data_IF_961512133088
#
_entry.id   IF_961512133088
#
_cell.length_a   1.000
_cell.length_b   1.000
_cell.length_c   1.000
_cell.angle_alpha   90.00
_cell.angle_beta   90.00
_cell.angle_gamma   90.00
#
_symmetry.space_group_name_H-M   'P 1'
#
loop_
_entity.id
_entity.type
_entity.pdbx_description
1 polymer ?
#
# COMPACT_ATOMS: atom_id res chain seq x y z
N UNK A 1 2.61 -23.72 0.80
CA UNK A 1 1.65 -22.77 0.48
C UNK A 1 2.13 -21.69 -0.50
N UNK A 2 1.19 -20.64 -1.11
CA UNK A 2 0.88 -20.09 -1.96
C UNK A 2 1.55 -18.71 -1.74
N UNK A 3 2.06 -18.16 -2.98
CA UNK A 3 3.12 -17.01 -3.14
C UNK A 3 2.82 -15.64 -2.07
N UNK A 4 1.17 -15.17 -2.46
CA UNK A 4 1.00 -14.29 -1.19
C UNK A 4 1.15 -15.18 0.21
N UNK A 5 0.64 -16.17 0.67
CA UNK A 5 0.82 -16.49 2.17
C UNK A 5 2.27 -16.58 2.48
N UNK A 6 3.26 -16.97 1.81
CA UNK A 6 4.51 -16.49 2.10
C UNK A 6 4.87 -15.13 1.90
N UNK A 7 4.34 -14.34 1.42
CA UNK A 7 4.99 -12.68 1.47
C UNK A 7 3.96 -12.49 2.54
N UNK A 8 3.00 -12.68 3.04
CA UNK A 8 2.22 -12.36 4.35
C UNK A 8 2.87 -13.15 5.59
N UNK A 9 3.40 -14.43 5.17
CA UNK A 9 4.01 -14.84 6.24
C UNK A 9 5.83 -14.35 6.71
N UNK A 10 6.28 -13.57 5.86
CA UNK A 10 7.23 -12.81 5.83
C UNK A 10 7.32 -11.25 6.49
N UNK A 11 6.28 -11.23 6.46
CA UNK A 11 5.51 -9.79 7.30
C UNK A 11 5.43 -10.32 8.63
N UNK A 12 4.82 -11.25 9.05
CA UNK A 12 4.09 -11.63 10.40
C UNK A 12 5.30 -12.23 11.05
N UNK A 13 6.64 -12.65 10.62
CA UNK A 13 7.75 -13.09 10.87
C UNK A 13 8.65 -11.54 11.47
N UNK A 14 8.45 -10.81 9.96
CA UNK A 14 9.19 -9.59 10.99
C UNK A 14 8.55 -9.17 12.14
N UNK A 15 7.33 -8.68 12.46
CA UNK A 15 6.74 -8.35 12.87
C UNK A 15 6.55 -9.48 14.60
N UNK A 16 7.13 -10.19 14.48
CA UNK A 16 7.26 -11.35 15.47
C UNK A 16 8.27 -10.89 16.42
N UNK A 17 9.59 -10.99 15.03
CA UNK A 17 10.64 -10.72 15.83
C UNK A 17 10.88 -9.08 16.67
N UNK A 18 9.92 -7.81 15.73
CA UNK A 18 10.03 -6.92 16.39
C UNK A 18 9.62 -7.02 18.11
N UNK A 19 8.39 -7.81 17.95
CA UNK A 19 7.80 -8.07 19.49
C UNK A 19 9.10 -8.58 20.44
N UNK A 20 9.35 -9.64 20.03
CA UNK A 20 10.64 -10.74 20.46
C UNK A 20 11.84 -9.66 21.03
N UNK A 21 11.95 -8.66 20.11
CA UNK A 21 12.87 -7.75 20.54
C UNK A 21 12.31 -6.72 21.44
N UNK A 22 11.32 -6.25 21.84
CA UNK A 22 10.83 -5.53 22.75
C UNK A 22 10.69 -6.27 23.92
N UNK A 23 10.33 -7.34 24.66
CA UNK A 23 9.93 -8.39 25.26
C UNK A 23 11.81 -9.06 25.86
N UNK A 24 12.96 -8.57 25.24
CA UNK A 24 14.19 -8.92 25.47
C UNK A 24 14.54 -10.61 25.01
N UNK A 25 13.43 -10.95 24.26
CA UNK A 25 13.54 -12.14 23.13
C UNK A 25 14.64 -12.06 22.47
N UNK A 26 16.16 -12.21 22.47
CA UNK A 26 17.06 -11.73 21.32
C UNK A 26 17.16 -12.88 20.65
N UNK A 27 16.95 -13.96 21.05
CA UNK A 27 17.44 -15.22 20.54
C UNK A 27 16.58 -15.45 18.77
N UNK A 28 15.36 -15.50 19.58
CA UNK A 28 13.50 -15.48 18.97
C UNK A 28 13.83 -14.32 17.97
N UNK A 29 13.92 -13.21 18.29
CA UNK A 29 14.08 -12.08 17.51
C UNK A 29 15.09 -12.51 16.66
N UNK A 30 16.21 -12.86 16.66
CA UNK A 30 17.12 -13.32 15.03
C UNK A 30 16.07 -14.16 14.79
N UNK A 31 16.18 -15.12 15.15
CA UNK A 31 15.91 -16.36 13.94
C UNK A 31 13.98 -16.03 13.44
N UNK A 32 13.40 -15.13 14.03
CA UNK A 32 12.49 -14.75 13.31
C UNK A 32 12.71 -13.83 12.35
N UNK A 33 13.52 -13.02 12.37
CA UNK A 33 13.95 -11.59 11.53
C UNK A 33 15.17 -13.06 10.18
N UNK A 34 15.88 -13.48 10.55
CA UNK A 34 16.49 -14.49 9.20
C UNK A 34 15.50 -15.60 8.14
N UNK A 35 14.15 -15.36 9.03
CA UNK A 35 13.26 -16.66 8.67
C UNK A 35 12.34 -15.62 7.76
N UNK A 36 11.72 -14.78 8.51
CA UNK A 36 11.52 -13.73 7.42
C UNK A 36 12.30 -13.00 6.17
N UNK A 37 13.55 -12.64 5.94
CA UNK A 37 14.11 -12.28 5.07
C UNK A 37 14.33 -13.58 4.08
N UNK A 38 14.89 -14.60 4.68
CA UNK A 38 14.58 -15.98 3.86
C UNK A 38 13.49 -16.11 2.76
N UNK A 39 12.36 -16.29 3.59
CA UNK A 39 10.85 -16.46 3.01
C UNK A 39 10.61 -15.72 2.03
N UNK A 40 10.89 -14.09 2.56
CA UNK A 40 10.39 -13.09 1.20
C UNK A 40 11.68 -13.11 0.21
N UNK A 41 12.99 -13.37 0.37
CA UNK A 41 13.67 -13.55 -0.57
C UNK A 41 13.63 -14.45 -1.64
N UNK A 42 13.62 -15.69 -1.33
CA UNK A 42 13.03 -16.97 -2.03
C UNK A 42 11.62 -16.46 -3.15
N UNK A 43 10.99 -16.17 -2.26
CA UNK A 43 9.49 -16.29 -3.11
C UNK A 43 9.31 -14.55 -3.76
N UNK A 44 9.98 -13.76 -3.21
CA UNK A 44 10.49 -12.23 -4.61
C UNK A 44 10.44 -12.40 -5.23
N UNK A 45 12.38 -12.81 -5.81
CA UNK A 45 12.76 -13.46 -6.37
C UNK A 45 11.89 -14.31 -7.78
N UNK A 46 11.51 -15.25 -7.24
CA UNK A 46 11.16 -16.40 -7.94
C UNK A 46 9.65 -16.18 -8.68
N UNK A 47 8.66 -14.80 -8.19
CA UNK A 47 7.80 -14.66 -7.98
C UNK A 47 6.98 -13.30 -8.57
N UNK A 48 7.95 -12.48 -8.15
CA UNK A 48 7.64 -11.07 -8.40
C UNK A 48 8.53 -10.62 -8.96
N UNK A 49 9.67 -10.84 -9.05
CA UNK A 49 10.95 -9.91 -9.85
C UNK A 49 10.95 -9.31 -11.00
N UNK A 50 10.73 -10.81 -11.91
CA UNK A 50 9.86 -10.08 -13.24
C UNK A 50 8.28 -10.32 -13.60
N UNK A 51 7.97 -9.31 -12.76
CA UNK A 51 6.57 -9.50 -13.52
C UNK A 51 6.64 -8.29 -14.90
N UNK A 52 5.70 -8.58 -15.92
CA UNK A 52 6.05 -8.27 -17.25
C UNK A 52 4.55 -7.43 -17.50
N UNK A 53 4.30 -6.21 -18.46
CA UNK A 53 3.28 -5.92 -18.99
C UNK A 53 2.19 -7.12 -19.86
N UNK A 54 3.04 -8.08 -19.85
CA UNK A 54 1.88 -9.28 -20.29
C UNK A 54 1.26 -9.95 -19.77
N UNK A 55 1.72 -10.20 -18.36
CA UNK A 55 0.76 -10.45 -16.90
C UNK A 55 -0.59 -10.42 -17.51
N UNK A 56 -1.41 -11.73 -16.95
CA UNK A 56 -2.77 -11.56 -16.89
C UNK A 56 -3.18 -11.60 -15.56
N UNK A 57 -4.03 -10.13 -15.61
CA UNK A 57 -4.18 -9.52 -14.21
C UNK A 57 -5.02 -10.53 -12.85
N UNK A 58 -5.34 -11.43 -13.56
CA UNK A 58 -6.40 -11.95 -12.85
C UNK A 58 -6.43 -13.37 -12.46
N UNK A 59 -5.16 -13.60 -13.41
CA UNK A 59 -4.82 -15.54 -12.63
C UNK A 59 -4.63 -15.44 -11.86
N UNK A 60 -5.10 -16.10 -10.67
CA UNK A 60 -4.88 -16.35 -9.08
C UNK A 60 -3.97 -17.85 -9.20
N UNK A 61 -2.73 -17.97 -9.93
CA UNK A 61 -2.40 -19.50 -10.19
C UNK A 61 -1.99 -19.35 -8.41
N UNK A 62 -2.79 -19.57 -7.32
CA UNK A 62 -1.69 -19.67 -6.15
C UNK A 62 -2.06 -17.99 -5.23
N UNK A 63 -2.51 -16.90 -5.87
CA UNK A 63 -2.96 -15.71 -5.37
C UNK A 63 -4.19 -15.06 -4.40
N UNK A 64 -4.56 -15.35 -3.38
CA UNK A 64 -6.01 -14.84 -3.12
C UNK A 64 -6.47 -13.33 -2.92
N UNK A 65 -7.36 -13.23 -4.11
CA UNK A 65 -8.13 -12.08 -3.99
C UNK A 65 -6.96 -11.08 -4.55
N UNK A 66 -6.41 -11.21 -5.40
CA UNK A 66 -5.38 -10.02 -5.52
C UNK A 66 -4.46 -11.21 -6.79
N UNK A 67 -3.46 -9.76 -7.47
CA UNK A 67 -2.20 -10.47 -8.93
C UNK A 67 -1.20 -10.16 -8.58
N UNK A 68 -0.37 -11.11 -9.03
CA UNK A 68 0.89 -10.57 -9.13
C UNK A 68 2.01 -9.44 -8.97
N UNK A 69 0.85 -8.39 -9.80
CA UNK A 69 1.25 -6.72 -9.65
C UNK A 69 1.07 -6.28 -8.43
N UNK A 70 0.41 -6.48 -7.62
CA UNK A 70 -0.57 -6.28 -6.67
C UNK A 70 0.50 -6.81 -5.18
N UNK A 71 0.43 -8.28 -5.14
CA UNK A 71 1.12 -9.15 -4.18
C UNK A 71 3.04 -8.80 -4.71
N UNK A 72 3.54 -8.39 -5.63
CA UNK A 72 5.18 -7.95 -5.91
C UNK A 72 5.39 -6.77 -4.72
N UNK A 73 4.51 -6.07 -4.33
CA UNK A 73 4.71 -5.18 -3.04
C UNK A 73 4.32 -5.22 -1.79
N UNK A 74 3.65 -6.25 -1.39
CA UNK A 74 3.24 -6.85 0.01
C UNK A 74 4.16 -7.16 1.22
N UNK A 75 5.46 -6.76 0.57
CA UNK A 75 6.50 -6.51 1.77
C UNK A 75 7.07 -5.48 1.84
N UNK A 76 6.86 -4.37 2.22
CA UNK A 76 7.06 -2.92 2.43
C UNK A 76 8.18 -2.64 2.84
N UNK A 77 8.28 -3.72 4.59
CA UNK A 77 9.37 -3.75 5.14
C UNK A 77 11.19 -3.83 4.42
N UNK A 78 10.67 -4.77 3.45
CA UNK A 78 12.11 -5.29 2.66
C UNK A 78 12.45 -4.21 0.93
N UNK A 79 12.00 -3.03 1.13
CA UNK A 79 11.90 -2.67 -0.32
C UNK A 79 13.12 -2.01 -0.21
N UNK A 80 13.54 -1.93 0.68
CA UNK A 80 15.76 -1.57 0.30
C UNK A 80 16.47 -2.80 -0.56
N UNK A 81 15.78 -4.15 0.26
CA UNK A 81 16.32 -5.14 -0.74
C UNK A 81 15.57 -5.49 -2.45
N UNK A 82 14.24 -4.83 -2.23
CA UNK A 82 13.62 -4.55 -3.87
C UNK A 82 14.75 -3.82 -4.54
N UNK A 83 14.86 -2.57 -3.91
CA UNK A 83 15.87 -1.48 -4.83
C UNK A 83 17.23 -1.89 -4.66
N UNK A 84 18.15 -2.93 -4.32
CA UNK A 84 19.02 -3.38 -3.98
C UNK A 84 19.25 -4.32 -5.29
N UNK A 85 18.14 -5.23 -5.43
CA UNK A 85 18.11 -6.46 -6.58
C UNK A 85 17.67 -5.41 -8.08
N UNK A 86 16.66 -4.45 -8.09
CA UNK A 86 16.07 -3.92 -8.82
C UNK A 86 16.93 -2.49 -9.77
N UNK A 87 17.01 -1.96 -8.76
CA UNK A 87 17.45 -0.32 -8.51
C UNK A 87 16.51 0.41 -8.43
N UNK A 88 16.41 1.80 -7.71
CA UNK A 88 15.56 2.65 -7.27
C UNK A 88 14.93 3.10 -8.53
N UNK A 89 14.95 3.69 -9.17
CA UNK A 89 14.76 4.01 -11.08
C UNK A 89 13.80 3.17 -11.79
N UNK A 90 14.49 2.01 -12.02
CA UNK A 90 13.39 0.98 -12.11
C UNK A 90 12.62 0.74 -11.42
N UNK A 91 12.30 0.23 -10.20
CA UNK A 91 10.87 0.32 -8.99
C UNK A 91 10.12 1.50 -9.24
N UNK A 92 10.84 2.45 -9.06
CA UNK A 92 10.10 3.45 -9.44
C UNK A 92 8.89 3.80 -10.41
N UNK A 93 9.66 3.28 -11.85
CA UNK A 93 9.08 3.51 -13.33
C UNK A 93 8.10 2.07 -13.21
N UNK A 94 8.36 0.68 -12.51
CA UNK A 94 7.45 -0.33 -12.64
C UNK A 94 6.23 0.05 -11.99
N UNK A 95 6.59 0.98 -10.43
CA UNK A 95 5.19 1.44 -9.73
C UNK A 95 4.46 2.58 -10.89
N UNK A 96 4.81 3.14 -11.28
CA UNK A 96 5.11 4.14 -11.98
C UNK A 96 3.46 3.55 -13.40
N UNK A 97 4.30 2.66 -13.83
CA UNK A 97 3.61 1.88 -14.57
C UNK A 97 2.26 1.17 -14.37
N UNK A 98 2.23 0.40 -12.99
CA UNK A 98 1.45 -0.03 -12.02
C UNK A 98 0.09 0.97 -11.82
N UNK A 99 0.63 1.76 -11.65
CA UNK A 99 -0.86 3.39 -11.45
C UNK A 99 -1.45 3.85 -12.98
N UNK A 100 -0.56 3.86 -14.07
CA UNK A 100 -0.99 4.44 -15.27
C UNK A 100 -1.78 3.46 -15.72
N UNK A 101 -1.89 1.96 -15.74
CA UNK A 101 -2.34 1.19 -16.39
C UNK A 101 -3.67 0.37 -15.41
N UNK A 102 -3.46 0.99 -14.45
CA UNK A 102 -5.00 1.25 -13.68
C UNK A 102 -4.89 -0.78 -13.12
N UNK A 103 -4.04 -0.77 -12.73
CA UNK A 103 -3.27 -2.10 -12.25
C UNK A 103 -3.95 -2.30 -10.63
N UNK A 104 -3.71 -1.13 -10.03
CA UNK A 104 -3.99 -0.65 -8.07
C UNK A 104 -5.51 -1.24 -8.13
N UNK A 105 -5.96 -1.76 -6.98
CA UNK A 105 -7.40 -1.95 -6.55
C UNK A 105 -7.15 -1.24 -5.28
N UNK A 106 -7.87 0.06 -5.19
CA UNK A 106 -8.51 0.74 -3.37
C UNK A 106 -9.41 -0.44 -3.02
N UNK A 107 -9.89 -0.67 -3.28
CA UNK A 107 -11.57 -2.21 -2.94
C UNK A 107 -10.86 -3.06 -2.10
N UNK A 108 -9.61 -3.50 -2.29
CA UNK A 108 -9.05 -4.89 -1.64
C UNK A 108 -7.73 -4.38 -1.00
N UNK A 109 -7.21 -4.97 0.38
CA UNK A 109 -6.40 -4.97 0.91
C UNK A 109 -4.62 -5.16 0.82
N UNK A 110 -4.40 -5.88 -0.81
CA UNK A 110 -2.85 -6.64 -0.67
C UNK A 110 -1.92 -5.14 -1.36
N UNK A 111 -2.11 -4.09 -1.71
CA UNK A 111 -2.04 -3.34 -2.15
C UNK A 111 -2.65 -1.48 -1.61
N UNK A 112 -3.33 -1.45 -0.46
CA UNK A 112 -4.05 -0.28 -0.71
C UNK A 112 -2.63 0.18 0.31
N UNK A 113 -1.54 -0.18 1.13
CA UNK A 113 0.00 0.75 0.99
C UNK A 113 0.81 0.98 -0.05
N UNK A 114 0.50 0.82 -1.24
CA UNK A 114 1.44 0.80 -2.17
C UNK A 114 1.36 2.37 -2.64
N UNK A 115 0.85 3.05 -2.65
CA UNK A 115 0.66 4.55 -3.16
C UNK A 115 1.71 5.19 -2.10
N UNK A 116 2.07 4.97 -0.95
CA UNK A 116 2.60 5.09 -0.27
C UNK A 116 4.32 5.16 -0.32
N UNK A 117 4.89 3.84 -1.13
CA UNK A 117 5.83 3.34 -1.88
C UNK A 117 6.74 4.01 -2.09
N UNK A 118 6.42 5.55 -3.39
CA UNK A 118 6.67 6.55 -3.58
C UNK A 118 7.64 6.99 -2.66
N UNK A 119 7.31 7.28 -1.49
CA UNK A 119 8.35 8.25 -0.23
C UNK A 119 9.44 7.55 -0.33
N UNK A 120 9.36 6.09 -0.65
CA UNK A 120 10.51 5.73 -0.25
C UNK A 120 11.72 5.42 -1.74
N UNK A 121 10.65 5.34 -2.87
CA UNK A 121 11.57 5.65 -3.89
C UNK A 121 12.04 6.50 -4.47
N UNK A 122 12.10 7.67 -3.31
CA UNK A 122 12.00 9.12 -4.22
C UNK A 122 11.64 10.01 -4.57
N UNK A 123 10.40 10.01 -4.38
CA UNK A 123 9.20 10.53 -5.52
C UNK A 123 7.68 10.88 -4.71
N UNK A 124 8.06 11.64 -3.18
CA UNK A 124 7.55 11.80 -2.46
C UNK A 124 5.97 12.72 -2.95
N UNK A 125 5.98 13.64 -4.23
CA UNK A 125 5.12 14.28 -4.80
C UNK A 125 4.28 13.10 -5.54
N UNK A 126 4.58 12.28 -5.94
CA UNK A 126 3.80 10.96 -6.25
C UNK A 126 2.56 10.70 -5.67
N UNK A 127 3.38 9.83 -4.62
CA UNK A 127 3.02 9.52 -2.90
C UNK A 127 0.89 10.87 -2.71
N UNK A 128 1.63 12.16 -2.96
CA UNK A 128 0.82 13.16 -2.48
C UNK A 128 -0.53 13.29 -3.52
N UNK A 129 -0.29 13.34 -4.88
CA UNK A 129 -0.76 13.34 -5.86
C UNK A 129 -1.97 12.02 -5.92
N UNK A 130 -1.12 11.04 -5.57
CA UNK A 130 -2.30 9.60 -5.99
C UNK A 130 -3.28 8.81 -4.86
N UNK A 131 -2.40 9.41 -3.43
CA UNK A 131 -3.37 9.76 -2.26
C UNK A 131 -4.90 10.25 -2.24
N UNK A 132 -4.41 11.39 -2.54
CA UNK A 132 -5.23 12.87 -2.65
C UNK A 132 -6.30 12.34 -4.13
N UNK A 133 -6.03 11.71 -5.16
CA UNK A 133 -6.66 11.21 -6.24
C UNK A 133 -7.66 10.09 -5.74
N UNK A 134 -6.73 9.29 -5.22
CA UNK A 134 -7.64 8.01 -5.00
C UNK A 134 -8.65 8.48 -3.66
N UNK A 135 -8.71 9.42 -2.88
CA UNK A 135 -9.76 10.12 -1.70
C UNK A 135 -10.75 11.15 -2.67
N UNK A 136 -10.89 11.91 -3.71
CA UNK A 136 -11.05 12.65 -4.27
C UNK A 136 -11.63 12.71 -5.50
N UNK A 137 -11.23 11.93 -6.03
CA UNK A 137 -11.14 11.70 -8.00
C UNK A 137 -11.75 10.57 -8.36
N UNK A 138 -12.60 10.86 -9.62
CA UNK A 138 -12.73 9.35 -10.07
C UNK A 138 -11.36 8.51 -10.29
N UNK A 139 -11.81 7.00 -10.50
CA UNK A 139 -10.43 6.29 -11.05
C UNK A 139 -10.95 4.77 -11.70
N UNK A 140 -10.49 4.42 -12.45
CA UNK A 140 -11.13 3.80 -13.37
C UNK A 140 -10.31 2.04 -12.40
N UNK A 141 -11.19 1.35 -12.68
CA UNK A 141 -11.67 0.29 -11.54
C UNK A 141 -11.90 -1.21 -12.67
N UNK A 142 -10.40 -1.49 -12.48
CA UNK A 142 -10.50 -2.90 -13.80
C UNK A 142 -11.05 -4.00 -12.82
N UNK A 143 -10.68 -3.98 -11.50
CA UNK A 143 -11.56 -5.45 -11.07
C UNK A 143 -11.63 -5.00 -9.39
N UNK A 144 -12.75 -5.79 -9.00
CA UNK A 144 -12.90 -5.92 -7.63
C UNK A 144 -12.00 -7.09 -6.61
N UNK A 145 -12.63 -7.40 -5.50
CA UNK A 145 -12.03 -8.22 -4.80
C UNK A 145 -11.41 -9.38 -5.13
N UNK A 146 -12.42 -10.04 -5.92
CA UNK A 146 -12.36 -11.88 -6.10
C UNK A 146 -12.31 -11.38 -8.19
N UNK A 147 -12.46 -10.68 -8.40
CA UNK A 147 -13.33 -10.75 -10.26
C UNK A 147 -12.74 -9.33 -11.11
N UNK A 148 -12.27 -9.63 -12.16
CA UNK A 148 -12.45 -8.98 -13.02
C UNK A 148 -13.25 -8.27 -13.54
N UNK A 149 -14.02 -6.67 -13.47
CA UNK A 149 -15.20 -6.44 -13.73
C UNK A 149 -15.07 -6.68 -15.89
N UNK A 150 -16.26 -6.63 -16.02
CA UNK A 150 -16.59 -7.10 -17.59
C UNK A 150 -16.45 -5.83 -18.38
N UNK A 151 -16.76 -5.09 -17.37
CA UNK A 151 -16.45 -3.61 -18.53
C UNK A 151 -15.65 -2.39 -16.90
N UNK A 152 -14.74 -1.90 -17.06
CA UNK A 152 -14.03 -0.67 -15.75
C UNK A 152 -14.93 -0.17 -15.98
N UNK A 153 -15.30 -0.06 -14.46
CA UNK A 153 -15.70 0.45 -13.60
C UNK A 153 -15.51 1.99 -13.68
N UNK A 154 -15.29 2.87 -13.95
CA UNK A 154 -15.07 4.39 -13.89
C UNK A 154 -15.89 5.05 -12.72
N UNK A 155 -15.04 5.77 -11.87
CA UNK A 155 -15.68 6.42 -10.41
C UNK A 155 -15.08 6.73 -9.45
N UNK A 156 -15.36 7.08 -8.08
CA UNK A 156 -14.85 7.34 -7.00
C UNK A 156 -14.34 6.17 -5.96
N UNK A 157 -13.50 6.10 -5.54
CA UNK A 157 -13.55 5.05 -4.93
C UNK A 157 -13.67 5.08 -3.18
N UNK A 158 -14.59 6.26 -2.72
CA UNK A 158 -14.84 6.85 -1.62
C UNK A 158 -16.07 7.69 -2.22
N UNK A 159 -17.01 7.69 -1.93
CA UNK A 159 -18.38 8.56 -1.98
C UNK A 159 -18.73 9.21 -0.60
N UNK A 160 -19.40 10.04 -0.68
CA UNK A 160 -20.10 10.84 0.22
C UNK A 160 -21.80 10.23 -0.16
N UNK A 161 -21.94 9.22 -0.27
CA UNK A 161 -23.62 8.73 -0.17
C UNK A 161 -23.74 7.64 1.04
N UNK A 162 -24.90 6.59 0.66
CA UNK A 162 -25.25 5.85 1.63
C UNK A 162 -24.38 4.55 1.55
N UNK A 163 -23.73 4.07 -0.17
CA UNK A 163 -23.06 3.26 -1.03
C UNK A 163 -21.61 3.30 -0.02
N UNK A 164 -21.53 4.17 0.25
CA UNK A 164 -19.78 4.77 1.11
C UNK A 164 -18.73 4.52 -0.05
N UNK A 165 -18.61 3.49 -0.51
CA UNK A 165 -17.95 2.77 -1.32
C UNK A 165 -18.35 2.59 -2.83
N UNK A 166 -16.76 2.26 -3.86
CA UNK A 166 -17.18 1.70 -5.50
C UNK A 166 -17.81 0.09 -5.09
N UNK A 167 -18.38 -0.01 -6.22
CA UNK A 167 -19.11 -1.17 -6.35
C UNK A 167 -17.78 -2.46 -5.95
N UNK A 168 -17.90 -3.71 -5.34
CA UNK A 168 -17.02 -4.98 -5.02
C UNK A 168 -15.86 -4.13 -3.35
N UNK A 169 -16.08 -3.09 -3.56
CA UNK A 169 -15.15 -2.82 -2.26
C UNK A 169 -15.87 -3.23 -0.87
N UNK A 170 -14.96 -3.93 -0.30
CA UNK A 170 -14.95 -4.43 1.04
C UNK A 170 -15.09 -3.33 1.81
N UNK A 171 -15.47 -3.05 3.12
CA UNK A 171 -14.82 -2.40 4.16
C UNK A 171 -13.90 -2.84 5.40
N UNK A 172 -13.97 -3.91 4.89
CA UNK A 172 -12.24 -5.17 5.36
C UNK A 172 -12.35 -4.69 6.95
N UNK A 173 -12.99 -5.21 8.06
CA UNK A 173 -12.92 -4.68 9.39
C UNK A 173 -12.73 -3.02 9.71
N UNK A 174 -12.81 -2.25 9.02
CA UNK A 174 -11.74 -0.82 8.96
C UNK A 174 -11.22 -0.36 8.55
N UNK A 175 -10.43 -1.37 7.55
CA UNK A 175 -9.07 -1.22 6.72
C UNK A 175 -9.70 0.08 6.47
N UNK A 176 -10.68 -0.23 5.62
CA UNK A 176 -10.86 1.07 4.34
C UNK A 176 -10.77 2.24 4.62
N UNK A 177 -12.29 2.33 5.63
CA UNK A 177 -12.28 3.97 6.81
C UNK A 177 -10.65 4.25 7.67
N UNK A 178 -10.25 3.38 7.89
CA UNK A 178 -8.94 4.01 8.57
C UNK A 178 -7.96 4.67 7.59
N UNK A 179 -7.87 3.71 6.29
CA UNK A 179 -7.09 4.54 5.15
C UNK A 179 -7.20 5.91 4.97
N UNK A 180 -8.34 6.18 4.25
CA UNK A 180 -9.43 7.06 4.05
C UNK A 180 -8.88 8.43 5.16
N UNK A 181 -9.25 8.09 6.64
CA UNK A 181 -9.24 8.89 7.52
C UNK A 181 -7.24 9.11 7.55
N UNK A 182 -6.40 8.20 7.80
CA UNK A 182 -4.88 8.57 7.74
C UNK A 182 -4.65 9.27 6.62
N UNK A 183 -4.71 9.09 5.28
CA UNK A 183 -4.67 9.74 3.98
C UNK A 183 -4.87 11.53 4.44
N UNK A 184 -6.51 11.37 4.56
CA UNK A 184 -6.97 13.01 4.92
C UNK A 184 -6.15 13.41 6.05
N UNK A 185 -5.24 13.06 7.03
CA UNK A 185 -5.11 13.29 7.87
C UNK A 185 -3.77 13.70 7.49
N UNK A 186 -3.17 13.39 6.51
CA UNK A 186 -1.56 13.20 5.79
C UNK A 186 -0.48 12.38 6.22
N UNK A 187 -1.15 11.06 6.94
CA UNK A 187 0.04 10.10 7.80
C UNK A 187 -0.44 9.01 7.11
N UNK A 188 0.83 8.32 7.27
CA UNK A 188 -0.12 6.66 6.53
C UNK A 188 1.01 5.97 7.70
N UNK A 189 0.75 4.69 8.33
CA UNK A 189 1.38 3.71 8.89
C UNK A 189 2.23 2.65 7.83
N UNK A 190 2.98 2.96 7.37
CA UNK A 190 3.23 2.28 5.75
C UNK A 190 3.39 0.28 6.96
N UNK A 191 3.92 0.55 7.90
CA UNK A 191 4.91 -0.83 8.32
C UNK A 191 4.06 -0.85 9.87
N UNK A 192 2.72 -1.62 9.69
CA UNK A 192 1.90 -1.91 11.17
C UNK A 192 2.89 -2.42 11.66
N UNK A 193 3.17 -1.58 13.27
CA UNK A 193 4.27 -2.60 13.84
C UNK A 193 5.40 -1.59 13.67
N UNK A 194 5.73 -0.90 13.35
CA UNK A 194 6.98 0.46 13.18
C UNK A 194 6.52 1.78 14.08
N UNK A 195 7.78 2.22 14.38
CA UNK A 195 7.10 3.58 15.17
C UNK A 195 6.93 4.89 14.37
N UNK A 196 7.08 4.94 13.08
CA UNK A 196 7.47 5.35 11.83
C UNK A 196 6.13 5.79 11.06
N UNK A 197 5.84 6.93 10.70
CA UNK A 197 4.48 7.36 9.80
C UNK A 197 4.94 7.74 8.45
N UNK A 198 4.64 7.58 7.22
CA UNK A 198 4.71 7.76 6.01
C UNK A 198 4.01 8.74 5.87
N UNK A 199 4.54 10.47 5.75
CA UNK A 199 3.81 11.74 5.63
C UNK A 199 3.37 11.79 3.91
N UNK A 200 2.36 12.57 3.66
CA UNK A 200 1.53 13.50 2.82
C UNK A 200 1.04 14.26 2.71
N UNK A 201 0.45 14.78 1.85
CA UNK A 201 -0.52 16.29 1.99
C UNK A 201 -1.69 15.63 2.49
N UNK A 202 -2.32 15.93 3.69
CA UNK A 202 -3.48 16.29 4.29
C UNK A 202 -4.78 16.82 3.03
N UNK A 203 -5.92 16.22 3.22
CA UNK A 203 -6.80 17.36 2.52
C UNK A 203 -7.92 18.45 3.23
N UNK A 204 -6.78 18.29 4.70
CA UNK A 204 -7.56 19.82 5.58
C UNK A 204 -6.53 20.84 5.68
N UNK A 205 -6.41 22.05 5.57
CA UNK A 205 -5.28 22.80 5.55
C UNK A 205 -4.45 23.11 7.56
N UNK A 206 -5.88 22.37 8.59
CA UNK A 206 -5.41 22.07 9.77
C UNK A 206 -5.71 20.83 10.35
N UNK A 207 -5.30 20.16 10.85
CA UNK A 207 -5.52 18.78 11.66
C UNK A 207 -4.57 18.83 13.13
N UNK A 208 -5.82 18.80 14.34
CA UNK A 208 -5.86 18.82 15.43
C UNK A 208 -5.85 16.97 15.83
N UNK A 209 -4.62 16.76 16.42
CA UNK A 209 -4.73 15.19 17.33
C UNK A 209 -4.82 15.58 18.72
N UNK A 210 -5.54 14.99 19.69
CA UNK A 210 -5.29 14.89 20.49
C UNK A 210 -5.10 13.52 20.95
N UNK A 211 -3.49 13.53 21.56
CA UNK A 211 -2.91 12.11 22.45
C UNK A 211 -3.24 11.82 23.56
N UNK A 212 -3.25 10.59 23.75
CA UNK A 212 -3.67 9.70 24.90
C UNK A 212 -2.80 10.45 26.42
N UNK A 213 -1.69 11.17 25.74
CA UNK A 213 -0.54 12.02 27.10
C UNK A 213 -1.79 13.67 27.37
N UNK A 214 -2.61 13.69 26.82
CA UNK A 214 -2.77 15.33 26.83
C UNK A 214 -2.68 16.18 25.63
N UNK A 215 -1.37 15.94 25.19
CA UNK A 215 -0.54 16.79 24.32
C UNK A 215 -1.58 16.66 22.88
N UNK A 216 -1.86 17.33 21.98
CA UNK A 216 -2.12 18.28 20.56
C UNK A 216 -0.83 17.94 19.66
N UNK A 217 -1.13 16.79 18.87
CA UNK A 217 -0.10 17.08 17.33
C UNK A 217 -1.31 18.14 16.68
N UNK A 218 -0.16 18.96 16.16
CA UNK A 218 -1.08 20.10 14.86
C UNK A 218 -0.47 19.72 13.67
N UNK A 219 -0.99 19.51 13.04
CA UNK A 219 -0.60 19.37 11.15
C UNK A 219 -1.18 19.99 10.63
N UNK A 220 -0.34 21.13 9.87
CA UNK A 220 -0.68 22.16 8.92
C UNK A 220 -0.10 22.54 7.82
N UNK A 221 -0.74 22.59 6.97
CA UNK A 221 -0.38 23.06 5.22
C UNK A 221 -0.14 24.11 5.15
N UNK A 222 1.35 24.71 4.36
CA UNK A 222 1.25 26.10 3.92
C UNK A 222 1.75 25.93 2.50
N UNK A 223 0.88 26.83 1.70
CA UNK A 223 1.18 26.89 0.13
C UNK A 223 0.90 25.41 -0.70
N UNK A 224 -0.30 25.49 -0.23
CA UNK A 224 -1.26 24.85 -0.83
C UNK A 224 -0.96 24.50 -2.28
N UNK A 225 -0.37 24.06 -3.39
CA UNK A 225 -0.44 23.91 -5.25
C UNK A 225 -1.49 23.03 -5.24
N UNK A 226 -2.04 23.32 -6.13
CA UNK A 226 -3.26 22.79 -7.14
C UNK A 226 -2.49 21.22 -7.52
N UNK A 227 -2.47 20.42 -7.31
CA UNK A 227 -2.01 19.16 -7.97
C UNK A 227 -2.95 18.91 -8.96
N UNK A 228 -2.48 18.32 -10.16
CA UNK A 228 -3.11 17.83 -11.30
C UNK A 228 -3.35 16.26 -10.81
N UNK A 229 -4.81 16.00 -11.61
CA UNK A 229 -5.32 15.14 -11.55
C UNK A 229 -4.22 14.01 -11.87
N UNK A 230 -4.27 12.87 -11.17
CA UNK A 230 -3.41 11.71 -11.47
C UNK A 230 -3.70 10.72 -12.40
N UNK A 231 -5.34 10.32 -12.08
CA UNK A 231 -6.01 9.38 -13.37
C UNK A 231 -6.43 10.42 -14.44
N UNK A 232 -6.10 10.53 -15.52
CA UNK A 232 -6.54 10.98 -17.03
C UNK A 232 -8.10 10.06 -17.19
N UNK A 233 -8.85 10.41 -17.08
CA UNK A 233 -10.29 10.09 -17.75
C UNK A 233 -10.63 9.98 -18.84
#
# INVERSE_FOLDING_TARGET
RSPDQKMESAYDLWAMAKIAEIIGEKADSEQYRQRSVSLFEETWKKEFMNVTPAFEVMKNNGLYQGTRWQYRWAAPQYIDKMIEWVGQDSLRLQLTYFFDHHLYNQGNEPDIHVPYLFNRLGAPEKTQQIVRSLMTEPMIHKYGGNSEFKTPYLGKAFKNAPEGYSPEMDEDDGTMSAWYVFGAMGLYPLLVGDEYYDLTSPLFDRVLLRLTNGNVLTIQTEGRKKFPSFFSV
#
